data_IF_046407275779
#
_entry.id   IF_046407275779
#
_cell.length_a   1.000
_cell.length_b   1.000
_cell.length_c   1.000
_cell.angle_alpha   90.00
_cell.angle_beta   90.00
_cell.angle_gamma   90.00
#
_symmetry.space_group_name_H-M   'P 1'
#
loop_
_entity.id
_entity.type
_entity.pdbx_description
1 polymer ?
#
# COMPACT_ATOMS: atom_id res chain seq x y z
N UNK A 1 22.00 15.73 3.81
CA UNK A 1 21.64 16.22 5.09
C UNK A 1 21.14 17.24 4.60
N UNK A 2 22.76 18.51 4.09
CA UNK A 2 22.59 19.62 3.91
C UNK A 2 21.46 19.98 2.96
N UNK A 3 21.15 19.42 1.64
CA UNK A 3 19.92 20.14 0.78
C UNK A 3 18.66 19.67 1.36
N UNK A 4 18.18 18.72 1.93
CA UNK A 4 17.11 18.54 2.82
C UNK A 4 16.59 19.65 3.41
N UNK A 5 17.40 20.06 4.57
CA UNK A 5 17.49 22.00 5.24
C UNK A 5 17.26 22.97 4.05
N UNK A 6 17.47 22.80 2.98
CA UNK A 6 17.63 24.19 2.68
C UNK A 6 16.38 24.09 2.02
N UNK A 7 15.55 22.97 1.11
CA UNK A 7 14.35 22.98 0.57
C UNK A 7 13.26 23.07 1.71
N UNK A 8 13.27 22.46 2.67
CA UNK A 8 11.96 23.13 3.93
C UNK A 8 12.20 24.41 4.02
N UNK A 9 13.43 25.19 3.98
CA UNK A 9 13.76 26.60 4.25
C UNK A 9 13.18 27.65 3.04
N UNK A 10 13.25 26.99 1.94
CA UNK A 10 12.64 28.00 1.18
C UNK A 10 11.13 27.93 0.81
N UNK A 11 10.41 26.71 1.14
CA UNK A 11 9.05 26.71 1.10
C UNK A 11 7.96 27.34 1.95
N UNK A 12 9.07 27.60 3.27
CA UNK A 12 8.52 28.75 4.49
C UNK A 12 8.78 30.30 4.15
N UNK A 13 9.51 30.55 3.29
CA UNK A 13 9.82 31.84 3.04
C UNK A 13 9.51 32.84 1.69
N UNK A 14 8.49 31.92 0.95
CA UNK A 14 7.80 32.09 -0.19
C UNK A 14 6.22 32.21 0.17
N UNK A 15 5.61 33.80 0.36
CA UNK A 15 4.71 34.14 0.40
C UNK A 15 3.94 33.06 2.31
N UNK A 16 3.39 34.04 2.72
CA UNK A 16 2.72 34.01 3.90
C UNK A 16 0.90 34.27 3.31
N UNK A 17 0.79 33.36 2.19
CA UNK A 17 -1.00 33.49 1.14
C UNK A 17 -1.38 32.63 2.89
N UNK A 18 -2.36 32.62 3.56
CA UNK A 18 -2.98 31.83 4.66
C UNK A 18 -3.46 30.85 4.02
N UNK A 19 -2.69 29.58 3.89
CA UNK A 19 -2.63 27.85 3.53
C UNK A 19 -3.97 27.42 4.61
N UNK A 20 -4.97 27.53 3.38
CA UNK A 20 -6.54 27.15 3.65
C UNK A 20 -6.16 26.05 4.57
N UNK A 21 -6.80 25.45 5.87
CA UNK A 21 -6.25 24.18 5.60
C UNK A 21 -7.54 23.65 5.23
N UNK A 22 -7.26 22.60 4.58
CA UNK A 22 -8.42 21.69 4.44
C UNK A 22 -10.09 20.93 5.38
N UNK A 23 -10.79 21.05 4.79
CA UNK A 23 -11.36 20.99 6.10
C UNK A 23 -11.22 19.03 6.28
N UNK A 24 -11.37 18.95 7.51
CA UNK A 24 -11.26 17.37 8.01
C UNK A 24 -11.73 16.80 6.79
N UNK A 25 -11.23 15.67 6.24
CA UNK A 25 -12.14 14.20 5.89
C UNK A 25 -13.33 13.28 6.33
N UNK A 26 -13.97 13.53 5.57
CA UNK A 26 -15.43 12.88 6.45
C UNK A 26 -15.61 11.74 5.27
N UNK A 27 -15.19 10.29 6.38
CA UNK A 27 -15.15 9.47 5.64
C UNK A 27 -17.10 9.38 5.37
N UNK A 28 -17.75 9.17 3.63
CA UNK A 28 -18.94 8.86 3.55
C UNK A 28 -19.50 7.64 3.13
N UNK A 29 -19.85 6.62 3.37
CA UNK A 29 -20.20 5.45 2.70
C UNK A 29 -21.09 5.59 2.13
N UNK A 30 -21.90 6.60 1.54
CA UNK A 30 -22.67 6.83 0.98
C UNK A 30 -21.89 8.08 -0.37
N UNK A 31 -20.80 7.81 -0.57
CA UNK A 31 -20.07 8.94 -1.53
C UNK A 31 -20.41 8.19 -2.78
N UNK A 32 -20.98 9.73 -3.82
CA UNK A 32 -21.44 8.96 -4.87
C UNK A 32 -20.42 8.41 -5.69
N UNK A 33 -19.29 9.15 -5.78
CA UNK A 33 -17.58 8.89 -6.30
C UNK A 33 -18.03 6.55 -6.01
N UNK A 34 -18.28 6.27 -5.31
CA UNK A 34 -18.11 4.93 -5.23
C UNK A 34 -18.83 4.04 -6.32
N UNK A 35 -20.14 4.74 -6.87
CA UNK A 35 -21.02 4.64 -7.69
C UNK A 35 -20.47 4.70 -8.97
N UNK A 36 -19.10 6.05 -9.66
CA UNK A 36 -19.11 6.48 -10.25
C UNK A 36 -17.54 5.89 -11.13
N UNK A 37 -17.43 4.79 -11.37
CA UNK A 37 -16.49 4.08 -11.85
C UNK A 37 -16.17 4.45 -13.45
N UNK A 38 -14.91 4.65 -13.58
CA UNK A 38 -14.09 5.04 -14.81
C UNK A 38 -13.57 4.15 -15.40
N UNK A 39 -13.00 3.49 -16.20
CA UNK A 39 -11.89 2.82 -16.70
C UNK A 39 -10.81 4.16 -17.36
N UNK A 40 -9.67 3.71 -17.35
CA UNK A 40 -8.70 4.38 -17.61
C UNK A 40 -8.76 4.99 -19.06
N UNK A 41 -8.76 6.44 -19.63
CA UNK A 41 -9.16 7.30 -20.57
C UNK A 41 -7.61 7.28 -21.41
N UNK A 42 -7.13 7.05 -22.91
CA UNK A 42 -6.18 7.64 -23.05
C UNK A 42 -4.90 8.68 -22.59
N UNK A 43 -3.89 8.36 -22.39
CA UNK A 43 -2.93 9.05 -21.59
C UNK A 43 -3.22 9.35 -19.85
N UNK A 44 -3.65 8.67 -19.47
CA UNK A 44 -4.07 8.32 -17.95
C UNK A 44 -2.51 7.74 -17.20
N UNK A 45 -2.69 7.78 -16.38
CA UNK A 45 -0.93 6.86 -15.74
C UNK A 45 -2.10 5.60 -14.81
N UNK A 46 -1.59 4.86 -14.72
CA UNK A 46 -1.73 4.37 -13.90
C UNK A 46 -0.57 3.01 -13.63
N UNK A 47 -0.64 2.45 -12.08
CA UNK A 47 0.71 1.81 -11.68
C UNK A 47 0.37 0.08 -11.15
N UNK A 48 1.31 -0.26 -10.91
CA UNK A 48 1.22 -1.68 -10.33
C UNK A 48 0.31 -2.06 -8.99
N UNK A 49 0.09 -1.07 -8.68
CA UNK A 49 -1.56 -0.84 -7.35
C UNK A 49 -2.77 -1.20 -7.58
N UNK A 50 -3.66 -1.80 -7.89
CA UNK A 50 -4.89 -2.21 -7.99
C UNK A 50 -5.49 -1.06 -7.33
N UNK A 51 -5.14 -1.21 -5.74
CA UNK A 51 -6.24 -0.37 -5.43
C UNK A 51 -5.59 1.10 -5.39
N UNK A 52 -4.58 1.74 -5.88
CA UNK A 52 -4.71 2.96 -6.09
C UNK A 52 -5.44 3.37 -7.18
N UNK A 53 -5.15 2.20 -8.16
CA UNK A 53 -5.99 2.25 -9.49
C UNK A 53 -7.29 2.82 -9.58
N UNK A 54 -8.21 1.92 -8.74
CA UNK A 54 -9.28 1.86 -8.36
C UNK A 54 -9.98 3.04 -7.75
N UNK A 55 -9.22 3.95 -6.70
CA UNK A 55 -9.40 4.74 -5.92
C UNK A 55 -9.44 6.00 -7.10
N UNK A 56 -8.04 6.15 -8.21
CA UNK A 56 -8.03 6.67 -9.45
C UNK A 56 -9.35 6.59 -10.30
N UNK A 57 -9.55 5.52 -10.87
CA UNK A 57 -10.85 4.90 -11.37
C UNK A 57 -12.44 5.47 -10.88
N UNK A 58 -12.58 5.94 -9.61
CA UNK A 58 -14.02 6.16 -8.82
C UNK A 58 -13.33 7.83 -8.51
N UNK A 59 -12.05 8.62 -9.13
CA UNK A 59 -12.18 9.80 -8.73
C UNK A 59 -11.98 10.39 -6.81
N UNK A 60 -11.38 9.43 -6.26
CA UNK A 60 -11.30 9.63 -4.81
C UNK A 60 -9.67 10.03 -4.70
N UNK A 61 -8.63 9.96 -6.07
CA UNK A 61 -7.86 10.46 -6.61
C UNK A 61 -7.75 11.16 -8.19
N UNK A 62 -6.96 12.35 -8.67
CA UNK A 62 -7.13 12.48 -10.02
C UNK A 62 -7.10 11.57 -11.06
N UNK A 63 -8.41 11.32 -11.63
CA UNK A 63 -8.65 9.97 -12.55
C UNK A 63 -7.56 10.06 -13.65
N UNK A 64 -7.18 10.90 -13.90
CA UNK A 64 -5.57 11.00 -14.93
C UNK A 64 -4.11 10.11 -14.28
N UNK A 65 -4.71 10.17 -12.92
CA UNK A 65 -3.49 9.19 -12.33
C UNK A 65 -2.05 9.96 -12.56
N UNK A 66 -2.15 11.65 -12.17
CA UNK A 66 -1.31 11.90 -12.51
C UNK A 66 -0.87 13.01 -11.40
N UNK A 67 0.01 13.70 -11.26
CA UNK A 67 0.59 14.56 -9.76
C UNK A 67 -0.23 14.82 -8.80
N UNK A 68 -0.34 13.18 -8.28
CA UNK A 68 -0.35 12.79 -7.14
C UNK A 68 0.35 12.77 -5.83
N UNK A 69 -0.37 13.91 -5.18
CA UNK A 69 0.43 14.88 -3.75
C UNK A 69 0.46 13.83 -2.66
N UNK A 70 0.97 13.68 -1.56
CA UNK A 70 0.66 13.15 -0.55
C UNK A 70 -0.17 13.26 0.29
N UNK A 71 -0.77 14.65 0.23
CA UNK A 71 -2.08 14.98 0.94
C UNK A 71 -3.19 14.16 0.10
N UNK A 72 -2.99 14.26 -1.54
CA UNK A 72 -4.14 13.29 -2.20
C UNK A 72 -4.35 11.97 -1.82
N UNK A 73 -3.14 11.19 -1.30
CA UNK A 73 -3.13 9.71 -1.48
C UNK A 73 -3.83 9.77 0.34
N UNK A 74 -3.34 10.74 1.26
CA UNK A 74 -3.84 10.41 2.54
C UNK A 74 -4.87 10.40 2.67
N UNK A 75 -6.16 11.51 1.64
CA UNK A 75 -7.18 11.95 1.66
C UNK A 75 -8.03 10.95 1.07
N UNK A 76 -7.77 10.26 -0.55
CA UNK A 76 -8.15 9.51 -1.68
C UNK A 76 -8.04 7.98 -0.53
N UNK A 77 -7.21 7.47 0.17
CA UNK A 77 -7.18 6.38 0.79
C UNK A 77 -7.95 6.40 2.09
N UNK A 78 -8.06 7.76 2.78
CA UNK A 78 -9.16 7.34 3.53
C UNK A 78 -10.75 7.30 3.08
N UNK A 79 -10.71 8.59 2.10
CA UNK A 79 -12.57 8.92 1.92
C UNK A 79 -13.06 7.35 0.91
N UNK A 80 -11.64 6.87 0.14
CA UNK A 80 -12.30 5.61 -0.57
C UNK A 80 -12.01 4.06 -0.22
N UNK A 81 -11.47 4.10 0.76
CA UNK A 81 -10.78 2.27 1.64
C UNK A 81 -10.99 2.63 2.95
N UNK A 82 -11.65 4.11 3.63
CA UNK A 82 -11.23 4.00 4.70
C UNK A 82 -10.04 3.75 5.85
N UNK A 83 -8.71 3.73 5.39
CA UNK A 83 -7.77 3.78 5.35
C UNK A 83 -6.83 4.75 6.74
N UNK A 84 -6.08 4.38 7.61
CA UNK A 84 -5.77 4.91 8.88
C UNK A 84 -4.86 6.28 7.77
N UNK A 85 -4.72 7.48 8.39
CA UNK A 85 -3.99 8.51 7.91
C UNK A 85 -2.78 8.07 8.04
N UNK A 86 -2.17 7.85 9.05
CA UNK A 86 -1.08 7.40 9.94
C UNK A 86 -0.58 6.54 8.59
N UNK A 87 -1.21 5.77 8.63
CA UNK A 87 -0.05 4.19 7.24
C UNK A 87 -0.04 5.29 6.04
N UNK A 88 -1.32 5.53 5.57
CA UNK A 88 -1.50 6.27 4.46
C UNK A 88 -0.45 7.47 4.14
N UNK A 89 -0.10 8.07 4.82
CA UNK A 89 1.13 9.05 4.80
C UNK A 89 2.27 8.54 4.83
N UNK A 90 2.98 7.35 5.17
CA UNK A 90 3.77 6.58 5.05
C UNK A 90 3.96 5.72 3.45
N UNK A 91 3.02 5.49 3.41
CA UNK A 91 2.86 5.11 1.79
C UNK A 91 3.44 6.22 0.56
N UNK A 92 2.65 7.32 0.75
CA UNK A 92 2.70 8.22 -0.06
C UNK A 92 3.99 9.21 0.07
N UNK A 93 4.82 8.95 1.19
CA UNK A 93 6.16 9.81 1.64
C UNK A 93 7.30 8.70 1.05
N UNK A 94 6.98 7.61 1.18
CA UNK A 94 8.09 6.47 0.62
C UNK A 94 8.03 6.83 -1.37
N UNK A 95 6.83 6.86 -1.81
CA UNK A 95 6.67 7.19 -3.09
C UNK A 95 7.13 8.56 -3.44
N UNK A 96 7.09 10.07 -2.44
CA UNK A 96 7.68 10.82 -3.37
C UNK A 96 9.32 11.21 -3.23
N UNK A 97 9.90 10.21 -2.16
CA UNK A 97 11.08 10.58 -1.82
C UNK A 97 12.08 9.89 -3.08
N UNK A 98 11.26 9.23 -4.32
CA UNK A 98 11.90 8.30 -4.92
C UNK A 98 11.26 8.94 -6.57
N UNK A 99 10.02 9.80 -6.56
CA UNK A 99 9.74 11.10 -7.81
C UNK A 99 10.39 11.68 -8.03
N UNK A 100 10.76 12.00 -9.34
CA UNK A 100 11.83 13.63 -10.01
C UNK A 100 11.44 14.82 -9.11
N UNK A 101 10.15 14.65 -8.55
CA UNK A 101 9.59 16.48 -7.85
C UNK A 101 9.82 16.41 -6.77
N UNK A 102 10.18 15.63 -5.75
CA UNK A 102 9.64 15.56 -4.41
C UNK A 102 8.02 16.27 -4.04
N UNK A 103 7.15 16.09 -4.68
CA UNK A 103 5.98 17.35 -4.54
C UNK A 103 4.84 16.68 -5.43
N UNK A 104 4.94 15.54 -6.14
CA UNK A 104 3.83 15.09 -6.75
C UNK A 104 4.48 13.14 -7.38
N UNK A 105 4.03 13.01 -7.52
CA UNK A 105 4.32 11.43 -9.04
C UNK A 105 3.33 10.77 -9.28
N UNK A 106 3.27 10.68 -10.70
CA UNK A 106 2.16 9.73 -11.19
C UNK A 106 2.02 7.96 -10.79
N UNK A 107 0.79 7.96 -10.82
CA UNK A 107 0.75 6.48 -10.80
C UNK A 107 1.84 5.06 -11.13
N UNK A 108 2.22 5.49 -12.18
CA UNK A 108 3.17 5.01 -13.44
C UNK A 108 4.60 5.03 -12.84
N UNK A 109 4.76 6.16 -11.61
CA UNK A 109 6.02 6.24 -11.39
C UNK A 109 6.33 5.13 -9.93
N UNK A 110 5.01 4.42 -9.53
CA UNK A 110 5.31 3.54 -8.25
C UNK A 110 5.96 2.09 -8.67
N UNK A 111 6.24 1.83 -10.17
CA UNK A 111 7.38 0.96 -11.09
C UNK A 111 8.41 1.29 -10.38
N UNK A 112 8.81 1.44 -9.41
CA UNK A 112 9.94 1.84 -9.23
C UNK A 112 10.38 0.24 -8.28
N UNK A 113 10.97 -0.46 -9.30
CA UNK A 113 11.50 -1.91 -9.04
C UNK A 113 12.53 -1.99 -7.94
N UNK A 114 12.15 -2.80 -6.81
CA UNK A 114 12.66 -3.16 -5.78
C UNK A 114 12.67 -1.86 -4.40
N UNK A 115 11.92 -0.74 -4.83
CA UNK A 115 11.69 -0.23 -3.69
C UNK A 115 10.16 -0.29 -3.29
N UNK A 116 9.20 -0.12 -3.99
CA UNK A 116 7.64 -0.38 -3.66
C UNK A 116 7.32 -1.57 -4.50
N UNK A 117 7.81 -1.54 -5.90
CA UNK A 117 7.63 -2.49 -7.24
C UNK A 117 7.83 -3.73 -6.09
N UNK A 118 7.90 -5.09 -6.38
CA UNK A 118 8.36 -6.05 -5.60
C UNK A 118 8.30 -7.62 -6.45
N UNK A 119 9.34 -8.08 -6.99
CA UNK A 119 8.61 -9.61 -7.83
C UNK A 119 8.04 -10.48 -6.47
N UNK A 120 7.43 -11.44 -7.35
CA UNK A 120 6.27 -12.27 -7.09
C UNK A 120 4.86 -11.52 -6.30
N UNK A 121 4.49 -10.92 -7.07
CA UNK A 121 3.09 -10.01 -6.95
C UNK A 121 1.99 -10.82 -7.64
N UNK A 122 0.84 -11.00 -6.59
CA UNK A 122 -0.09 -12.04 -6.80
C UNK A 122 -0.49 -11.87 -8.26
N UNK A 123 -0.67 -10.79 -8.60
CA UNK A 123 -1.07 -10.42 -9.83
C UNK A 123 -0.53 -9.26 -11.13
N UNK A 124 0.75 -9.22 -11.06
CA UNK A 124 1.46 -8.85 -11.62
C UNK A 124 2.72 -9.64 -11.82
N UNK A 125 3.18 -9.54 -13.36
CA UNK A 125 4.79 -10.36 -13.98
C UNK A 125 5.64 -9.93 -13.22
N UNK A 126 6.79 -10.62 -13.18
CA UNK A 126 8.15 -10.36 -12.27
C UNK A 126 8.55 -9.39 -13.59
N UNK A 127 9.52 -8.59 -13.37
CA UNK A 127 10.52 -7.54 -13.96
C UNK A 127 10.86 -8.17 -14.83
N UNK A 128 11.52 -9.51 -14.50
CA UNK A 128 12.72 -10.26 -15.08
C UNK A 128 11.81 -10.96 -16.60
N UNK A 129 10.01 -11.06 -16.66
CA UNK A 129 9.25 -11.77 -17.48
C UNK A 129 8.20 -11.11 -17.83
N UNK A 130 8.26 -9.60 -18.02
CA UNK A 130 7.81 -8.55 -19.08
C UNK A 130 7.59 -7.32 -18.13
N UNK A 131 6.14 -6.73 -18.06
CA UNK A 131 5.76 -6.27 -17.55
C UNK A 131 5.10 -6.31 -16.08
N UNK A 132 5.68 -6.16 -15.21
CA UNK A 132 5.30 -5.84 -14.00
C UNK A 132 4.29 -4.99 -13.52
N UNK A 133 3.72 -3.62 -14.32
CA UNK A 133 3.19 -2.60 -13.82
C UNK A 133 1.54 -3.39 -13.89
N UNK A 134 0.92 -4.06 -15.40
CA UNK A 134 -0.26 -4.32 -15.60
C UNK A 134 -0.86 -5.53 -14.80
N UNK A 135 -1.70 -5.50 -14.77
CA UNK A 135 -2.95 -6.89 -14.69
C UNK A 135 -2.29 -8.04 -15.47
N UNK A 136 -2.09 -9.14 -14.99
CA UNK A 136 -1.11 -10.30 -15.94
C UNK A 136 -2.04 -11.28 -15.53
N UNK A 137 -3.38 -11.80 -16.32
CA UNK A 137 -3.66 -12.76 -16.15
C UNK A 137 -3.40 -14.23 -15.78
N UNK A 138 -2.29 -14.39 -16.67
CA UNK A 138 -1.42 -15.77 -16.66
C UNK A 138 -1.13 -16.11 -14.84
N UNK A 139 -0.33 -14.88 -14.35
CA UNK A 139 0.30 -14.93 -13.09
C UNK A 139 -0.78 -14.94 -12.30
N UNK A 140 -2.23 -14.22 -12.43
CA UNK A 140 -3.27 -14.56 -11.59
C UNK A 140 -3.83 -15.74 -11.46
N UNK A 141 -3.55 -16.42 -12.69
CA UNK A 141 -4.47 -18.12 -12.78
C UNK A 141 -3.67 -18.42 -11.73
N UNK A 142 -2.49 -18.46 -11.25
CA UNK A 142 -1.68 -19.13 -10.36
C UNK A 142 -2.35 -19.12 -8.61
N UNK A 143 -2.51 -17.64 -8.27
CA UNK A 143 -3.22 -18.18 -6.97
C UNK A 143 -4.69 -18.41 -6.79
N UNK A 144 -5.52 -17.47 -7.95
CA UNK A 144 -6.83 -17.53 -8.26
C UNK A 144 -7.38 -19.32 -7.42
N UNK A 145 -6.64 -20.52 -8.14
CA UNK A 145 -7.69 -21.32 -7.95
C UNK A 145 -7.27 -21.90 -6.06
N UNK A 146 -6.72 -21.23 -5.97
CA UNK A 146 -6.40 -21.64 -3.91
C UNK A 146 -7.63 -20.81 -3.69
N UNK A 147 -7.54 -18.90 -3.71
CA UNK A 147 -8.56 -18.74 -3.39
C UNK A 147 -9.86 -19.15 -3.70
N UNK A 148 -10.48 -19.58 -4.65
CA UNK A 148 -11.67 -20.45 -4.84
C UNK A 148 -12.26 -21.42 -3.74
N UNK A 149 -11.24 -22.06 -3.01
CA UNK A 149 -11.36 -23.03 -2.11
C UNK A 149 -12.34 -22.20 -0.67
N UNK A 150 -11.76 -21.01 -0.69
CA UNK A 150 -12.51 -20.36 0.38
C UNK A 150 -13.82 -19.47 -0.03
N UNK A 151 -14.96 -19.25 1.25
CA UNK A 151 -15.88 -18.97 1.49
C UNK A 151 -15.64 -17.15 0.93
N UNK A 152 -15.02 -16.80 2.26
CA UNK A 152 -14.31 -15.49 2.27
C UNK A 152 -12.79 -15.73 2.19
N UNK A 153 -12.05 -14.32 2.17
CA UNK A 153 -11.00 -14.40 1.97
C UNK A 153 -10.36 -14.04 3.40
N UNK A 154 -9.62 -14.85 3.85
CA UNK A 154 -9.02 -14.54 5.18
C UNK A 154 -7.39 -14.88 5.17
N UNK A 155 -6.42 -14.19 5.98
CA UNK A 155 -5.03 -14.22 5.96
C UNK A 155 -4.74 -15.53 5.61
N UNK A 156 -4.95 -16.64 6.01
CA UNK A 156 -4.36 -18.09 5.87
C UNK A 156 -4.71 -18.30 4.30
N UNK A 157 -6.00 -17.96 3.61
CA UNK A 157 -6.39 -17.99 2.31
C UNK A 157 -5.68 -17.29 1.61
N UNK A 158 -5.15 -15.64 1.77
CA UNK A 158 -4.50 -15.24 1.18
C UNK A 158 -2.96 -15.53 1.12
N UNK A 159 -2.78 -15.72 2.36
CA UNK A 159 -1.25 -16.16 2.77
C UNK A 159 -0.94 -17.95 1.86
N UNK A 160 -1.95 -18.37 1.69
CA UNK A 160 -2.08 -19.69 0.78
C UNK A 160 -1.54 -19.62 -0.58
N UNK A 161 -2.57 -18.73 -1.20
CA UNK A 161 -2.52 -18.32 -2.58
C UNK A 161 -1.07 -17.68 -2.86
N UNK A 162 -0.58 -16.61 -2.02
CA UNK A 162 0.73 -16.14 -2.27
C UNK A 162 1.78 -17.19 -2.05
N UNK A 163 1.85 -17.98 -1.19
CA UNK A 163 2.91 -19.10 -1.34
C UNK A 163 3.07 -20.08 -2.69
N UNK A 164 1.66 -20.25 -3.30
CA UNK A 164 1.22 -20.66 -4.21
C UNK A 164 2.12 -19.92 -5.42
N UNK A 165 1.97 -18.53 -5.19
CA UNK A 165 2.61 -17.92 -6.51
C UNK A 165 4.27 -17.87 -5.96
N UNK A 166 4.80 -17.81 -4.81
CA UNK A 166 5.88 -17.63 -4.28
C UNK A 166 6.74 -19.30 -5.07
N UNK A 167 6.23 -20.18 -5.07
CA UNK A 167 6.70 -21.26 -5.20
C UNK A 167 6.76 -21.81 -7.32
N UNK A 168 5.67 -20.95 -7.73
CA UNK A 168 5.79 -20.82 -8.90
C UNK A 168 7.18 -19.76 -9.81
N UNK A 169 7.31 -18.53 -8.96
CA UNK A 169 8.05 -17.70 -9.56
C UNK A 169 9.66 -18.97 -9.91
N UNK A 170 9.91 -19.05 -8.31
CA UNK A 170 10.71 -19.97 -7.94
C UNK A 170 11.01 -21.25 -9.27
N UNK A 171 9.85 -21.60 -9.61
CA UNK A 171 10.24 -22.92 -10.71
C UNK A 171 10.60 -22.33 -11.84
N UNK A 172 9.96 -21.06 -12.36
CA UNK A 172 9.87 -20.44 -13.72
C UNK A 172 10.55 -19.29 -13.87
N UNK A 173 10.95 -18.70 -12.95
CA UNK A 173 11.58 -17.51 -13.10
C UNK A 173 13.45 -17.47 -12.49
N UNK A 174 14.18 -17.86 -13.10
CA UNK A 174 15.53 -18.17 -12.38
C UNK A 174 16.24 -16.91 -12.18
N UNK A 175 15.32 -15.54 -12.46
CA UNK A 175 15.81 -14.20 -12.18
C UNK A 175 14.92 -13.68 -11.05
N UNK A 176 14.37 -14.04 -10.70
CA UNK A 176 13.43 -13.87 -9.63
C UNK A 176 13.71 -13.10 -8.55
N UNK A 177 13.44 -12.05 -7.66
CA UNK A 177 13.66 -11.52 -6.29
C UNK A 177 13.31 -11.46 -5.63
N UNK A 178 12.62 -13.21 -4.91
CA UNK A 178 11.41 -13.14 -4.00
C UNK A 178 12.22 -13.64 -2.89
N UNK A 179 12.52 -12.36 -2.38
CA UNK A 179 13.25 -12.40 -0.90
C UNK A 179 12.64 -11.82 -0.10
N UNK A 180 13.18 -11.68 1.50
CA UNK A 180 12.61 -11.31 2.20
C UNK A 180 11.99 -9.82 2.31
N UNK A 181 12.50 -8.73 1.36
CA UNK A 181 11.65 -7.60 1.15
C UNK A 181 9.91 -7.83 0.42
N UNK A 182 10.79 -8.60 -0.68
CA UNK A 182 9.30 -8.86 -1.09
C UNK A 182 8.27 -9.55 -0.77
N UNK A 183 8.56 -10.59 0.23
CA UNK A 183 7.48 -11.21 1.43
C UNK A 183 7.24 -10.51 1.59
N UNK A 184 7.55 -9.36 2.85
CA UNK A 184 7.15 -8.54 3.73
C UNK A 184 6.55 -7.64 3.15
N UNK A 185 6.75 -7.12 1.88
CA UNK A 185 6.14 -6.27 0.93
C UNK A 185 4.34 -6.91 0.99
N UNK A 186 4.44 -8.45 0.03
CA UNK A 186 3.59 -8.74 -0.16
C UNK A 186 2.03 -9.52 0.61
N UNK A 187 3.32 -9.09 1.82
CA UNK A 187 1.97 -9.83 3.29
C UNK A 187 2.03 -8.65 3.61
N UNK A 188 2.61 -7.51 3.84
CA UNK A 188 1.66 -5.94 4.19
C UNK A 188 0.78 -5.67 2.47
N UNK A 189 0.69 -5.70 1.79
CA UNK A 189 -0.62 -5.80 0.76
C UNK A 189 -1.73 -7.04 1.14
N UNK A 190 -1.65 -8.11 1.80
CA UNK A 190 -2.56 -9.12 2.17
C UNK A 190 -3.17 -8.75 3.25
N UNK A 191 -2.73 -7.66 4.17
CA UNK A 191 -3.46 -7.12 5.52
C UNK A 191 -4.05 -5.95 4.54
N UNK A 192 -3.55 -5.37 4.08
CA UNK A 192 -4.43 -4.34 3.16
C UNK A 192 -5.31 -4.31 2.83
N UNK A 193 -5.65 -5.48 1.54
CA UNK A 193 -6.44 -6.16 1.21
C UNK A 193 -7.87 -6.46 2.05
N UNK A 194 -7.49 -7.33 2.82
CA UNK A 194 -8.25 -7.74 3.62
C UNK A 194 -8.80 -6.95 4.34
N UNK A 195 -7.95 -6.05 4.87
CA UNK A 195 -8.94 -4.30 5.88
C UNK A 195 -9.52 -3.45 5.13
N UNK A 196 -9.29 -3.55 3.95
CA UNK A 196 -10.12 -2.04 3.14
C UNK A 196 -11.15 -2.66 2.57
N UNK A 197 -11.07 -4.16 2.48
CA UNK A 197 -12.52 -4.99 1.98
C UNK A 197 -13.19 -5.24 3.73
N UNK A 198 -12.92 -4.77 4.53
CA UNK A 198 -14.24 -5.18 5.25
C UNK A 198 -13.43 -6.62 6.20
N UNK A 199 -12.34 -6.76 6.62
CA UNK A 199 -11.52 -7.97 7.24
C UNK A 199 -11.93 -9.25 6.77
N UNK A 200 -12.91 -9.38 6.09
CA UNK A 200 -13.49 -10.91 5.41
C UNK A 200 -13.93 -11.05 4.28
N UNK A 201 -13.35 -10.12 2.99
CA UNK A 201 -13.76 -10.35 2.02
C UNK A 201 -14.49 -11.57 1.08
N UNK A 202 -15.09 -11.22 0.08
CA UNK A 202 -15.46 -12.10 -0.16
C UNK A 202 -14.96 -12.56 -2.09
N UNK A 203 -14.31 -13.46 -2.37
CA UNK A 203 -13.83 -13.09 -3.54
C UNK A 203 -14.18 -12.74 -4.50
N UNK A 204 -15.53 -12.41 -4.82
CA UNK A 204 -15.74 -11.62 -6.14
C UNK A 204 -15.32 -9.97 -5.35
N UNK A 205 -15.30 -9.35 -4.14
CA UNK A 205 -15.00 -8.25 -3.91
C UNK A 205 -12.98 -8.22 -4.44
N UNK A 206 -12.59 -9.31 -4.11
CA UNK A 206 -10.77 -9.40 -3.82
C UNK A 206 -10.57 -9.42 -5.77
N UNK A 207 -11.61 -10.05 -6.71
CA UNK A 207 -11.38 -10.28 -7.90
C UNK A 207 -11.70 -8.59 -8.64
N UNK A 208 -12.86 -7.93 -8.37
CA UNK A 208 -12.72 -6.50 -8.68
C UNK A 208 -11.69 -5.89 -8.70
N UNK A 209 -11.20 -5.53 -7.56
CA UNK A 209 -10.40 -5.10 -6.83
C UNK A 209 -8.58 -5.38 -8.01
N UNK A 210 -8.77 -6.48 -8.13
CA UNK A 210 -7.44 -7.38 -8.59
C UNK A 210 -7.66 -6.64 -9.98
N UNK A 211 -8.89 -7.80 -10.40
CA UNK A 211 -9.15 -7.69 -11.85
C UNK A 211 -9.46 -6.67 -13.13
N UNK A 212 -10.04 -5.40 -11.72
CA UNK A 212 -10.61 -4.96 -12.75
C UNK A 212 -10.62 -3.39 -12.39
N UNK A 213 -9.60 -2.99 -11.41
CA UNK A 213 -9.64 -2.15 -10.39
C UNK A 213 -10.69 -1.09 -10.43
N UNK A 214 -11.48 -1.65 -9.33
CA UNK A 214 -12.77 -1.23 -8.95
C UNK A 214 -13.29 -1.54 -7.74
N UNK A 215 -13.58 -0.72 -7.24
CA UNK A 215 -14.13 -0.83 -5.50
C UNK A 215 -15.37 -1.48 -5.80
N UNK A 216 -15.48 -2.86 -5.21
CA UNK A 216 -16.47 -3.72 -5.31
C UNK A 216 -18.15 -3.66 -4.68
N UNK A 217 -18.37 -1.86 -4.53
CA UNK A 217 -19.76 -1.40 -4.02
C UNK A 217 -20.65 -1.78 -5.09
N UNK A 218 -20.48 -2.43 -6.47
CA UNK A 218 -21.63 -2.57 -7.03
C UNK A 218 -21.85 -4.52 -7.01
N UNK A 219 -21.06 -4.65 -6.25
CA UNK A 219 -21.18 -6.43 -5.83
C UNK A 219 -22.14 -6.55 -4.50
N UNK A 220 -22.13 -5.23 -3.58
CA UNK A 220 -22.76 -4.69 -2.73
C UNK A 220 -21.95 -4.57 -0.85
N UNK A 221 -20.87 -4.14 -1.77
CA UNK A 221 -19.67 -4.21 -0.81
C UNK A 221 -19.91 -2.77 -0.07
N UNK A 222 -19.99 -2.51 1.09
CA UNK A 222 -20.04 -1.27 1.61
C UNK A 222 -18.76 -1.14 2.52
N UNK A 223 -18.03 0.26 1.99
CA UNK A 223 -16.76 0.60 2.88
C UNK A 223 -17.17 0.75 4.22
N UNK A 224 -16.35 0.37 4.83
CA UNK A 224 -16.39 0.60 6.35
C UNK A 224 -15.41 1.34 7.01
N UNK A 225 -15.53 2.74 7.27
CA UNK A 225 -14.39 3.58 7.89
C UNK A 225 -13.35 2.62 8.94
N UNK A 226 -12.90 2.43 8.57
CA UNK A 226 -11.74 1.70 9.41
C UNK A 226 -11.18 2.94 10.49
N UNK A 227 -11.04 3.35 11.70
CA UNK A 227 -11.13 4.21 12.55
C UNK A 227 -9.63 4.60 12.47
N UNK A 228 -9.56 5.82 12.59
CA UNK A 228 -8.56 6.46 12.80
C UNK A 228 -7.24 5.62 13.87
N UNK A 229 -5.72 5.66 13.44
CA UNK A 229 -4.83 3.99 14.28
C UNK A 229 -5.65 2.43 13.69
N UNK A 230 -6.07 1.91 12.77
CA UNK A 230 -5.87 0.50 12.32
C UNK A 230 -5.02 0.09 11.88
N UNK A 231 -3.80 1.25 11.48
CA UNK A 231 -2.61 -0.41 11.63
C UNK A 231 -2.34 -1.29 12.15
N UNK A 232 -2.79 -1.32 13.65
CA UNK A 232 -2.85 -2.78 13.90
C UNK A 232 -3.23 -3.50 13.66
N UNK A 233 -3.83 -3.39 12.86
CA UNK A 233 -4.85 -4.28 12.13
C UNK A 233 -4.02 -4.94 11.12
N UNK A 234 -4.39 -3.99 10.06
CA UNK A 234 -3.59 -4.50 9.03
C UNK A 234 -2.15 -4.84 9.01
N UNK A 235 -1.59 -4.91 10.16
CA UNK A 235 -0.21 -5.37 10.39
C UNK A 235 -0.30 -6.94 11.32
N UNK A 236 -1.54 -7.00 11.96
CA UNK A 236 -1.92 -8.14 12.44
C UNK A 236 -2.23 -9.08 11.28
N UNK A 237 -3.26 -8.74 10.16
CA UNK A 237 -3.71 -10.03 9.06
C UNK A 237 -2.39 -9.91 8.22
N UNK A 238 -1.48 -8.98 7.79
CA UNK A 238 -0.34 -9.33 7.47
C UNK A 238 0.48 -10.44 7.75
N UNK A 239 0.66 -10.46 9.45
CA UNK A 239 1.45 -11.17 9.83
C UNK A 239 0.76 -11.67 9.99
N UNK A 240 -0.49 -12.46 10.26
CA UNK A 240 -1.33 -13.76 10.49
C UNK A 240 -0.82 -14.43 9.21
N UNK A 241 -1.14 -13.51 7.53
CA UNK A 241 -0.99 -14.35 6.54
C UNK A 241 0.22 -15.04 6.09
N UNK A 242 1.30 -14.24 6.68
CA UNK A 242 2.96 -14.69 7.15
C UNK A 242 3.02 -16.17 8.19
N UNK A 243 2.40 -15.87 9.00
CA UNK A 243 2.73 -17.00 9.89
C UNK A 243 2.33 -18.20 9.92
N UNK A 244 0.78 -17.93 8.92
CA UNK A 244 0.62 -19.40 8.67
C UNK A 244 1.13 -20.00 7.90
N UNK A 245 1.85 -19.83 6.98
CA UNK A 245 2.78 -20.44 5.53
C UNK A 245 4.16 -20.35 6.11
N UNK A 246 4.35 -21.93 6.83
CA UNK A 246 5.43 -22.24 7.16
C UNK A 246 6.88 -21.85 6.12
N UNK A 247 6.34 -22.19 4.68
CA UNK A 247 7.70 -21.80 3.64
C UNK A 247 7.88 -20.37 3.51
N UNK A 248 6.61 -19.51 3.93
CA UNK A 248 7.27 -18.34 3.52
C UNK A 248 8.14 -17.51 4.69
N UNK A 249 7.92 -18.41 5.86
CA UNK A 249 8.80 -17.71 6.75
C UNK A 249 10.16 -18.36 6.71
N UNK A 250 10.51 -19.54 5.73
CA UNK A 250 11.77 -20.40 5.40
C UNK A 250 12.50 -19.50 4.21
N UNK A 251 11.62 -18.85 3.05
CA UNK A 251 12.02 -17.89 2.74
C UNK A 251 12.41 -16.51 2.67
N UNK A 252 12.05 -16.12 3.77
CA UNK A 252 12.97 -14.99 4.87
C UNK A 252 14.58 -15.31 5.36
N UNK A 253 14.83 -16.37 5.06
CA UNK A 253 16.03 -16.74 5.68
C UNK A 253 16.69 -16.51 6.85
N UNK A 254 17.77 -15.51 7.12
CA UNK A 254 18.06 -15.01 8.03
C UNK A 254 17.05 -13.70 8.43
N UNK A 255 15.84 -13.30 8.10
CA UNK A 255 15.59 -12.10 8.35
C UNK A 255 14.07 -12.72 8.64
N UNK A 256 14.19 -11.91 10.42
CA UNK A 256 12.90 -12.36 11.84
C UNK A 256 11.79 -11.24 11.26
N UNK A 257 10.78 -11.66 10.98
CA UNK A 257 9.30 -10.74 10.57
C UNK A 257 8.81 -11.76 11.78
N UNK A 258 8.31 -11.30 13.08
CA UNK A 258 7.56 -11.90 14.26
C UNK A 258 6.61 -10.74 14.60
N UNK A 259 6.58 -9.45 14.71
CA UNK A 259 5.88 -8.16 15.12
C UNK A 259 5.70 -7.34 14.19
N UNK A 260 4.69 -6.66 14.42
CA UNK A 260 4.32 -5.20 13.65
C UNK A 260 5.53 -4.56 12.93
N UNK A 261 6.54 -4.33 14.21
CA UNK A 261 7.47 -3.41 13.86
C UNK A 261 8.57 -4.21 13.12
N UNK A 262 8.79 -5.58 13.06
CA UNK A 262 9.89 -6.26 12.64
C UNK A 262 9.21 -6.01 10.79
N UNK A 263 8.20 -6.12 10.11
CA UNK A 263 7.64 -6.25 9.39
C UNK A 263 7.58 -4.49 8.55
N UNK A 264 7.27 -3.71 9.69
CA UNK A 264 7.33 -2.06 9.12
C UNK A 264 9.03 -1.77 8.97
N UNK A 265 9.84 -2.47 9.49
CA UNK A 265 11.15 -2.36 9.94
C UNK A 265 11.98 -2.88 8.12
N UNK A 266 11.32 -3.86 7.75
CA UNK A 266 12.13 -4.37 6.33
C UNK A 266 11.16 -3.79 5.32
N UNK A 267 9.86 -3.30 5.45
CA UNK A 267 9.33 -2.55 4.13
C UNK A 267 9.44 -1.00 4.36
N UNK A 268 9.59 -0.43 4.77
CA UNK A 268 9.48 0.86 5.45
C UNK A 268 11.09 1.15 6.26
N UNK A 269 12.01 1.30 5.76
CA UNK A 269 13.30 1.65 6.80
C UNK A 269 13.02 3.31 7.02
N UNK A 270 12.64 3.21 8.95
CA UNK A 270 12.69 4.84 9.20
C UNK A 270 13.64 5.39 9.36
N UNK A 271 14.48 5.07 8.71
CA UNK A 271 16.15 6.25 8.96
C UNK A 271 15.84 7.86 8.07
N UNK A 272 14.83 7.14 7.12
CA UNK A 272 14.78 8.04 6.07
C UNK A 272 13.45 9.16 6.22
N UNK A 273 12.55 8.90 6.86
CA UNK A 273 11.60 9.21 7.57
C UNK A 273 11.66 10.86 8.47
N UNK A 274 11.43 11.89 7.72
CA UNK A 274 11.69 13.34 8.77
C UNK A 274 9.94 13.48 9.14
N UNK A 275 9.62 13.48 10.21
CA UNK A 275 8.53 13.30 11.38
C UNK A 275 7.95 14.26 11.04
N UNK A 276 9.02 15.72 10.93
CA UNK A 276 8.30 16.87 10.68
C UNK A 276 7.74 17.49 9.37
N UNK A 277 8.51 16.81 8.81
CA UNK A 277 7.46 16.58 6.85
C UNK A 277 6.04 15.80 7.39
N UNK A 278 5.99 14.96 7.53
CA UNK A 278 4.88 13.88 7.94
C UNK A 278 4.00 14.56 8.40
N UNK A 279 4.11 14.97 9.91
CA UNK A 279 3.35 15.92 10.53
C UNK A 279 2.50 16.97 9.78
N UNK A 280 3.38 17.33 8.94
CA UNK A 280 3.31 18.81 7.81
C UNK A 280 1.94 18.31 6.96
N UNK A 281 2.61 16.79 6.33
CA UNK A 281 1.35 16.42 5.38
C UNK A 281 -0.14 16.15 5.86
N UNK A 282 -0.06 15.52 7.24
CA UNK A 282 -1.29 15.18 8.21
C UNK A 282 -2.21 16.16 8.21
N UNK A 283 -1.57 17.31 9.12
CA UNK A 283 -1.94 18.91 9.08
C UNK A 283 -2.57 19.51 8.12
N UNK A 284 -1.75 19.23 7.03
CA UNK A 284 -2.32 19.93 5.35
C UNK A 284 -3.36 19.07 5.02
N UNK A 285 -3.45 17.54 5.36
CA UNK A 285 -4.39 16.97 4.67
C UNK A 285 -6.11 16.87 5.93
N UNK A 286 -5.58 17.65 6.61
CA UNK A 286 -6.84 17.92 7.74
C UNK A 286 -6.86 17.06 8.69
N UNK A 287 -5.92 16.01 9.24
CA UNK A 287 -5.65 15.03 10.70
C UNK A 287 -4.76 15.59 11.52
N UNK A 288 -4.61 17.06 12.29
CA UNK A 288 -3.72 17.52 12.52
C UNK A 288 -3.59 16.57 14.55
N UNK A 289 -4.62 15.80 14.64
CA UNK A 289 -4.74 15.22 16.11
C UNK A 289 -4.17 13.66 15.62
N UNK A 290 -2.95 13.21 14.78
CA UNK A 290 -3.18 11.81 14.39
C UNK A 290 -1.29 11.69 15.44
N UNK A 291 -1.16 10.60 16.46
CA UNK A 291 -0.05 10.89 16.97
C UNK A 291 0.30 9.08 15.89
N UNK A 292 1.75 9.54 15.57
CA UNK A 292 2.63 8.64 15.18
C UNK A 292 3.50 7.57 15.75
N UNK A 293 3.62 8.30 16.82
CA UNK A 293 4.63 7.38 17.87
C UNK A 293 4.61 6.23 18.44
N UNK A 294 3.40 5.67 17.98
CA UNK A 294 3.15 4.28 18.09
C UNK A 294 3.92 3.25 16.96
N UNK A 295 3.59 3.99 15.69
CA UNK A 295 4.19 3.52 14.46
C UNK A 295 5.56 3.61 14.12
N UNK A 296 6.38 4.14 14.73
CA UNK A 296 7.72 4.63 14.50
C UNK A 296 8.06 4.91 15.77
N UNK A 297 8.42 3.95 16.66
CA UNK A 297 9.40 3.77 17.87
C UNK A 297 10.51 2.96 17.09
N UNK A 298 11.98 3.47 17.52
CA UNK A 298 13.28 2.86 16.97
C UNK A 298 13.43 1.79 17.37
N UNK A 299 13.96 0.61 16.67
CA UNK A 299 14.58 -0.32 17.48
C UNK A 299 15.73 0.56 18.78
N UNK A 300 15.16 -0.39 20.06
CA UNK A 300 16.37 0.02 21.02
C UNK A 300 17.54 -0.25 20.58
N UNK A 301 18.19 1.00 20.37
CA UNK A 301 20.04 0.10 19.53
C UNK A 301 20.41 0.41 21.11
N UNK A 302 19.89 -0.62 22.19
CA UNK A 302 20.35 -0.85 23.60
C UNK A 302 20.75 -2.81 23.57
N UNK A 303 19.95 -3.64 22.15
CA UNK A 303 20.34 -5.03 22.54
C UNK A 303 21.09 -4.98 20.90
N UNK A 304 22.54 -4.94 20.89
CA UNK A 304 23.36 -5.03 20.05
C UNK A 304 24.29 -6.24 20.87
N UNK A 305 23.86 -6.84 22.04
CA UNK A 305 24.53 -7.88 22.83
C UNK A 305 23.62 -8.50 23.04
N UNK A 306 23.18 -9.75 22.26
CA UNK A 306 22.49 -11.17 22.46
C UNK A 306 22.66 -11.42 21.51
N UNK A 307 23.84 -12.68 22.65
CA UNK A 307 24.55 -13.77 21.44
C UNK A 307 23.26 -14.83 21.52
#
# INVERSE_FOLDING_TARGET
MKLLSVLVSMFFLGGIGYAQLLPLPIFNPLDPRFDDWQPPGPGDSRGPCPALNSLANHGFLPHSGKNITAIDIVRGTFEGLGLSPEFSVAVGVAELLKSDTLASFDLHELFNHGFIDHDCSLSRADIGDGDNNDFNETIWSVPLPVLKNYSTITPQAIGAARTARDLFDIAHNPNQECGARSIAFGVLENGLLIASLGGSPKLEWVRSVIEHERLPTNLGFIPIPLLINNSPIILTLALESLLSQPYLIELLGNTVIKTPADLLAEVFPIKDYNLTYITSILTLAGFSSVDFSNLYKPRDSSCIKCD
#
